data_IF_035591896873
#
_entry.id   IF_035591896873
#
_cell.length_a   1.000
_cell.length_b   1.000
_cell.length_c   1.000
_cell.angle_alpha   90.00
_cell.angle_beta   90.00
_cell.angle_gamma   90.00
#
_symmetry.space_group_name_H-M   'P 1'
#
loop_
_entity.id
_entity.type
_entity.pdbx_description
1 polymer ?
#
# COMPACT_ATOMS: atom_id res chain seq x y z
N UNK A 1 -17.49 4.97 -6.72
CA UNK A 1 -15.67 5.99 -6.92
C UNK A 1 -14.87 4.70 -6.96
N UNK A 2 -13.77 4.42 -7.81
CA UNK A 2 -12.75 3.90 -7.41
C UNK A 2 -11.94 4.74 -6.54
N UNK A 3 -11.77 3.58 -5.46
CA UNK A 3 -10.74 4.17 -4.61
C UNK A 3 -9.24 2.99 -4.82
N UNK A 4 -8.11 3.35 -4.46
CA UNK A 4 -6.51 3.00 -4.43
C UNK A 4 -5.97 2.62 -3.38
N UNK A 5 -5.86 1.66 -2.99
CA UNK A 5 -4.78 1.06 -2.01
C UNK A 5 -2.95 1.25 -2.92
N UNK A 6 -2.72 2.33 -2.44
CA UNK A 6 -1.14 2.34 -2.43
C UNK A 6 -0.17 1.20 -1.90
N UNK A 7 0.85 0.71 -2.62
CA UNK A 7 1.86 -0.14 -1.79
C UNK A 7 3.22 0.91 -2.19
N UNK A 8 3.69 0.12 -0.94
CA UNK A 8 4.89 0.83 -0.48
C UNK A 8 6.14 1.22 -1.76
N UNK A 9 6.20 0.10 -2.99
CA UNK A 9 6.50 0.12 -4.25
C UNK A 9 6.15 1.48 -4.96
N UNK A 10 4.88 1.95 -4.69
CA UNK A 10 4.19 3.23 -5.70
C UNK A 10 4.50 4.44 -4.65
N UNK A 11 4.30 4.03 -3.51
CA UNK A 11 4.49 5.35 -2.70
C UNK A 11 6.24 5.82 -3.01
N UNK A 12 6.87 4.76 -2.78
CA UNK A 12 8.76 5.37 -3.44
C UNK A 12 8.64 6.18 -4.74
N UNK A 13 8.09 5.56 -5.76
CA UNK A 13 8.14 5.70 -6.80
C UNK A 13 7.09 7.36 -6.94
N UNK A 14 6.29 7.71 -6.09
CA UNK A 14 5.42 9.15 -5.80
C UNK A 14 6.99 9.97 -5.01
N UNK A 15 7.30 9.38 -4.09
CA UNK A 15 8.28 10.41 -3.68
C UNK A 15 9.75 10.44 -3.93
N UNK A 16 10.11 9.12 -4.39
CA UNK A 16 11.66 9.85 -5.42
C UNK A 16 11.57 10.15 -7.08
N UNK A 17 10.49 10.60 -7.21
CA UNK A 17 10.73 10.81 -8.77
C UNK A 17 9.85 12.22 -9.00
N UNK A 18 10.74 13.01 -9.38
CA UNK A 18 10.37 14.93 -9.55
C UNK A 18 9.20 14.36 -10.42
N UNK A 19 8.14 15.38 -10.48
CA UNK A 19 6.62 15.38 -11.47
C UNK A 19 5.62 13.94 -11.04
N UNK A 20 6.04 13.23 -10.57
CA UNK A 20 5.09 11.61 -10.38
C UNK A 20 4.16 12.02 -9.60
N UNK A 21 3.57 13.28 -8.90
CA UNK A 21 2.61 13.20 -8.57
C UNK A 21 1.82 14.63 -8.92
N UNK A 22 2.38 15.52 -10.32
CA UNK A 22 1.76 15.60 -11.15
C UNK A 22 0.15 15.14 -11.63
N UNK A 23 0.19 13.94 -12.30
CA UNK A 23 -0.86 13.42 -12.87
C UNK A 23 -1.94 12.97 -11.62
N UNK A 24 -1.35 12.43 -10.77
CA UNK A 24 -2.33 12.24 -9.55
C UNK A 24 -2.96 13.54 -8.55
N UNK A 25 -2.63 14.58 -8.84
CA UNK A 25 -2.40 15.25 -7.97
C UNK A 25 -4.38 15.77 -7.81
N UNK A 26 -5.01 15.38 -9.33
CA UNK A 26 -6.58 15.61 -9.16
C UNK A 26 -7.09 14.39 -8.53
N UNK A 27 -6.69 13.37 -8.17
CA UNK A 27 -6.95 11.81 -7.50
C UNK A 27 -6.56 11.99 -5.92
N UNK A 28 -5.47 12.54 -5.76
CA UNK A 28 -5.14 13.17 -4.10
C UNK A 28 -6.26 13.99 -3.33
N UNK A 29 -6.28 15.00 -4.52
CA UNK A 29 -7.38 15.90 -4.22
C UNK A 29 -8.95 15.29 -4.07
N UNK A 30 -9.12 14.50 -4.88
CA UNK A 30 -10.75 13.67 -4.35
C UNK A 30 -10.38 12.79 -3.36
N UNK A 31 -9.31 12.74 -2.42
CA UNK A 31 -9.18 11.23 -1.34
C UNK A 31 -9.51 10.01 -1.75
N UNK A 32 -8.69 9.62 -2.85
CA UNK A 32 -9.23 8.37 -3.37
C UNK A 32 -8.02 7.45 -3.33
N UNK A 33 -6.55 8.26 -2.50
CA UNK A 33 -5.50 6.87 -2.00
C UNK A 33 -5.44 6.83 -0.81
N UNK A 34 -5.48 5.16 -0.57
CA UNK A 34 -5.06 4.84 1.04
C UNK A 34 -4.18 4.35 1.10
N UNK A 35 -3.75 4.17 1.93
CA UNK A 35 -2.65 3.26 2.37
C UNK A 35 -2.82 2.20 3.94
N UNK A 36 -2.49 1.53 3.77
CA UNK A 36 -2.91 -0.10 5.42
C UNK A 36 -1.21 0.31 6.15
N UNK A 37 -1.50 -0.08 7.20
CA UNK A 37 -0.42 -0.32 8.18
C UNK A 37 0.85 -1.10 7.36
N UNK A 38 0.82 -2.19 6.91
CA UNK A 38 1.97 -2.59 6.54
C UNK A 38 2.67 -1.98 5.64
N UNK A 39 1.99 -1.18 4.50
CA UNK A 39 2.51 -0.40 3.98
C UNK A 39 3.15 0.94 4.38
N UNK A 40 2.73 1.33 5.60
CA UNK A 40 3.04 2.58 6.38
C UNK A 40 4.33 2.38 6.94
N UNK A 41 4.51 1.12 7.68
CA UNK A 41 4.92 0.85 8.42
C UNK A 41 6.77 0.31 7.73
N UNK A 42 6.65 -0.23 6.36
CA UNK A 42 7.97 -0.82 5.15
C UNK A 42 8.14 0.83 5.03
N UNK A 43 7.53 1.83 4.67
CA UNK A 43 7.96 3.23 4.13
C UNK A 43 8.55 3.74 4.96
N UNK A 44 8.32 4.05 6.45
CA UNK A 44 8.71 4.67 7.60
C UNK A 44 9.86 3.97 8.01
N UNK A 45 9.92 2.55 7.89
CA UNK A 45 11.21 1.91 7.83
C UNK A 45 12.99 2.56 7.31
N UNK A 46 12.42 3.47 5.87
CA UNK A 46 13.06 3.99 5.90
C UNK A 46 14.14 5.38 6.25
N UNK A 47 13.34 5.93 7.59
CA UNK A 47 13.89 7.03 8.14
C UNK A 47 14.75 6.73 8.49
N UNK A 48 15.75 8.01 9.02
CA UNK A 48 17.34 7.79 8.91
C UNK A 48 17.57 8.60 10.23
N UNK A 49 16.23 9.39 10.98
CA UNK A 49 16.44 10.03 12.68
C UNK A 49 14.90 9.76 12.90
N UNK A 50 14.67 10.26 14.23
CA UNK A 50 13.06 10.40 14.90
C UNK A 50 12.78 11.66 13.90
N UNK A 51 13.52 12.66 13.53
CA UNK A 51 12.66 14.03 12.81
C UNK A 51 11.97 13.78 11.24
N UNK A 52 13.46 12.64 10.56
CA UNK A 52 12.70 12.44 9.27
C UNK A 52 11.71 11.55 9.86
N UNK A 53 11.44 10.16 10.20
CA UNK A 53 10.40 9.56 10.64
C UNK A 53 9.41 10.50 10.69
N UNK A 54 8.94 11.57 11.16
CA UNK A 54 8.15 12.21 11.59
C UNK A 54 7.32 13.32 10.27
N UNK A 55 8.35 13.63 9.73
CA UNK A 55 8.25 14.26 8.42
C UNK A 55 7.80 12.99 7.74
N UNK A 56 8.37 12.23 7.09
CA UNK A 56 7.77 10.88 6.20
C UNK A 56 5.75 10.42 6.68
N UNK A 57 6.11 10.45 7.72
CA UNK A 57 4.31 10.61 8.40
C UNK A 57 3.55 11.43 8.39
N UNK A 58 4.00 12.67 8.45
CA UNK A 58 3.34 14.15 7.78
C UNK A 58 2.75 14.00 6.53
N UNK A 59 3.82 13.47 5.79
CA UNK A 59 3.57 13.91 4.49
C UNK A 59 2.63 12.67 3.82
N UNK A 60 2.66 11.11 4.48
CA UNK A 60 1.57 10.02 3.90
C UNK A 60 0.39 10.81 4.77
N UNK A 61 0.00 11.16 5.83
CA UNK A 61 -1.10 11.38 6.67
C UNK A 61 -1.53 12.56 5.26
N UNK A 62 -1.15 13.62 5.02
CA UNK A 62 -1.59 14.41 4.19
C UNK A 62 -1.89 13.90 2.54
N UNK A 63 -0.94 12.93 1.61
CA UNK A 63 -1.92 12.06 0.66
C UNK A 63 -2.72 10.97 0.77
N UNK A 64 -2.49 10.32 1.88
CA UNK A 64 -3.06 8.95 1.70
C UNK A 64 -4.65 8.61 2.87
N UNK A 65 -4.97 8.71 2.60
CA UNK A 65 -6.37 7.89 3.82
C UNK A 65 -6.05 6.29 4.66
N UNK A 66 -5.92 6.46 5.82
CA UNK A 66 -5.63 5.30 6.18
C UNK A 66 -7.04 4.35 6.25
N UNK A 67 -6.90 2.95 5.79
CA UNK A 67 -7.53 1.87 5.64
C UNK A 67 -6.86 0.61 6.62
N UNK A 68 -7.50 0.56 7.67
CA UNK A 68 -7.02 -0.34 8.51
C UNK A 68 -6.56 -1.95 8.16
N UNK A 69 -6.14 -2.75 8.55
CA UNK A 69 -5.60 -3.80 8.28
C UNK A 69 -7.49 -4.38 9.16
N UNK A 70 -8.06 -5.49 8.31
CA UNK A 70 -9.31 -5.96 9.11
C UNK A 70 -8.89 -7.62 9.88
N UNK A 71 -9.44 -7.21 11.35
CA UNK A 71 -8.57 -8.41 11.99
C UNK A 71 -8.66 -9.36 11.41
N UNK A 72 -9.18 -10.15 10.45
CA UNK A 72 -9.47 -11.06 10.03
C UNK A 72 -8.79 -11.74 8.79
N UNK A 73 -7.75 -10.74 8.68
CA UNK A 73 -6.68 -10.54 7.35
C UNK A 73 -6.02 -11.53 7.31
N UNK A 74 -5.13 -12.44 8.69
CA UNK A 74 -4.74 -13.69 8.18
C UNK A 74 -5.48 -14.58 7.71
N UNK A 75 -6.48 -14.55 7.88
CA UNK A 75 -7.33 -16.10 7.41
C UNK A 75 -7.75 -16.23 5.83
N UNK A 76 -7.65 -14.95 5.37
CA UNK A 76 -7.46 -14.42 3.73
C UNK A 76 -6.01 -15.04 3.54
N UNK A 77 -5.26 -14.53 4.11
CA UNK A 77 -4.00 -14.58 3.66
C UNK A 77 -3.52 -16.11 3.29
N UNK A 78 -3.82 -17.00 4.64
CA UNK A 78 -3.71 -17.97 4.38
C UNK A 78 -4.44 -18.99 3.16
N UNK A 79 -5.32 -18.35 3.15
CA UNK A 79 -6.51 -19.26 1.75
C UNK A 79 -5.40 -18.60 0.87
N UNK A 80 -5.45 -17.80 0.63
CA UNK A 80 -4.88 -16.54 -0.63
C UNK A 80 -3.71 -17.52 -0.70
N UNK A 81 -2.35 -17.43 0.67
CA UNK A 81 -1.15 -18.82 0.09
C UNK A 81 -1.14 -20.09 -0.16
N UNK A 82 -2.57 -21.02 0.38
CA UNK A 82 -2.44 -22.10 0.05
C UNK A 82 -3.35 -22.19 -1.68
N UNK A 83 -3.88 -21.39 -2.36
CA UNK A 83 -4.35 -20.76 -3.38
C UNK A 83 -3.05 -21.14 -4.42
N UNK A 84 -2.08 -19.96 -3.78
CA UNK A 84 -0.57 -19.99 -4.42
C UNK A 84 -0.04 -21.06 -4.93
N UNK A 85 0.28 -21.53 -3.51
CA UNK A 85 0.67 -23.10 -3.41
C UNK A 85 0.73 -24.12 -4.58
N UNK A 86 -1.01 -24.10 -4.49
CA UNK A 86 -1.41 -25.31 -5.40
C UNK A 86 -1.11 -24.78 -7.01
N UNK A 87 -0.84 -23.69 -7.53
CA UNK A 87 -0.32 -23.56 -8.67
C UNK A 87 1.41 -23.13 -8.83
N UNK A 88 1.97 -23.75 -7.12
CA UNK A 88 3.29 -23.36 -7.81
C UNK A 88 3.82 -21.69 -7.31
N UNK A 89 2.90 -21.21 -7.04
CA UNK A 89 3.65 -19.66 -6.99
C UNK A 89 3.60 -19.35 -5.53
N UNK A 90 4.06 -19.65 -4.57
CA UNK A 90 3.50 -19.41 -3.00
C UNK A 90 4.89 -18.76 -3.01
N UNK A 91 5.96 -18.47 -3.94
CA UNK A 91 6.92 -17.64 -3.51
C UNK A 91 6.84 -16.10 -4.13
N UNK A 92 5.62 -15.92 -4.40
CA UNK A 92 5.80 -14.74 -5.60
C UNK A 92 4.82 -13.51 -5.14
N UNK A 93 4.63 -13.88 -3.95
CA UNK A 93 4.31 -12.59 -3.19
C UNK A 93 4.96 -12.98 -1.29
N UNK A 94 4.92 -11.49 -0.93
CA UNK A 94 5.18 -11.82 0.49
C UNK A 94 4.10 -11.85 1.11
N UNK A 95 3.91 -12.01 2.74
CA UNK A 95 3.04 -12.43 3.32
C UNK A 95 2.71 -10.48 3.50
N UNK A 96 3.50 -9.36 3.28
CA UNK A 96 3.11 -7.99 3.44
C UNK A 96 2.21 -7.76 2.56
N UNK A 97 2.83 -8.32 0.88
CA UNK A 97 2.18 -8.30 -0.31
C UNK A 97 0.20 -9.04 0.05
N UNK A 98 0.58 -9.95 0.59
CA UNK A 98 -0.75 -10.66 0.43
C UNK A 98 -1.98 -9.62 1.78
N UNK A 99 -1.00 -9.16 2.83
CA UNK A 99 -1.85 -8.20 3.56
C UNK A 99 -2.53 -7.06 2.98
N UNK A 100 -1.75 -6.59 2.31
CA UNK A 100 -2.31 -5.59 1.69
C UNK A 100 -3.47 -5.77 0.13
N UNK A 101 -3.38 -6.89 -0.33
CA UNK A 101 -4.33 -7.60 -0.55
C UNK A 101 -5.31 -7.68 -0.20
N UNK A 102 -5.09 -8.37 0.84
CA UNK A 102 -6.57 -8.77 1.84
C UNK A 102 -7.24 -7.75 2.66
N UNK A 103 -6.37 -6.40 2.50
CA UNK A 103 -6.96 -5.05 3.19
C UNK A 103 -7.87 -4.58 2.53
N UNK A 104 -6.85 -4.35 0.39
CA UNK A 104 -7.88 -4.17 -0.70
C UNK A 104 -8.89 -4.47 -0.63
N UNK A 105 -9.00 -6.18 -0.52
CA UNK A 105 -10.32 -7.07 -0.87
C UNK A 105 -11.45 -6.48 0.08
N UNK A 106 -11.18 -6.71 1.10
CA UNK A 106 -11.65 -6.09 2.13
C UNK A 106 -12.95 -4.93 2.75
N UNK A 107 -11.93 -3.70 1.84
CA UNK A 107 -12.79 -2.26 2.01
C UNK A 107 -12.87 -1.62 0.43
N UNK A 108 -13.34 -2.89 -0.41
CA UNK A 108 -12.95 -2.28 -1.83
C UNK A 108 -12.41 -1.85 -3.03
N UNK A 109 -10.96 -1.78 -2.46
CA UNK A 109 -10.27 -0.83 -3.01
C UNK A 109 -9.58 -1.64 -4.28
N UNK A 110 -8.68 -1.02 -5.22
CA UNK A 110 -7.93 -1.55 -6.25
C UNK A 110 -6.34 -1.24 -5.75
N UNK A 111 -5.64 -2.42 -5.61
CA UNK A 111 -4.34 -2.68 -5.04
C UNK A 111 -3.27 -1.57 -6.26
N UNK A 112 -2.80 -0.78 -5.94
CA UNK A 112 -1.74 0.06 -7.62
C UNK A 112 -0.47 0.03 -6.93
N UNK A 113 0.38 -1.22 -7.45
CA UNK A 113 1.79 -1.29 -7.38
C UNK A 113 2.73 0.25 -8.64
N UNK A 114 3.52 0.34 -8.07
CA UNK A 114 4.56 0.76 -9.15
C UNK A 114 5.05 0.19 -10.80
N UNK A 115 4.82 -1.02 -10.62
CA UNK A 115 4.56 -1.49 -11.77
C UNK A 115 3.20 -1.91 -12.10
N UNK A 116 2.92 -0.72 -13.40
CA UNK A 116 1.84 -0.58 -13.99
C UNK A 116 1.48 0.30 -15.01
N UNK A 117 2.88 -0.01 -16.56
CA UNK A 117 1.77 0.20 -17.59
C UNK A 117 2.22 -1.20 -18.24
#
# INVERSE_FOLDING_TARGET
>A
MITYLVDTSALWHLFRTPGALRPWEGHIAAGVFHLCEPTRAEFLCSATSPSHRDELAEELDALCLLSPVPKNAWRWVDAAQYKLTQRGRHRAAEAIDLLVCATAVHHGHTVRPSRGQ
#
